data_IF_739457559172
#
_entry.id   IF_739457559172
#
_cell.length_a   1.000
_cell.length_b   1.000
_cell.length_c   1.000
_cell.angle_alpha   90.00
_cell.angle_beta   90.00
_cell.angle_gamma   90.00
#
_symmetry.space_group_name_H-M   'P 1'
#
loop_
_entity.id
_entity.type
_entity.pdbx_description
1 polymer ?
#
# COMPACT_ATOMS: atom_id res chain seq x y z
N UNK A 1 56.63 14.28 -17.49
CA UNK A 1 55.41 14.99 -18.31
C UNK A 1 54.21 14.89 -17.64
N UNK A 2 53.76 15.78 -17.36
CA UNK A 2 52.05 16.08 -17.14
C UNK A 2 50.85 15.78 -17.69
N UNK A 3 49.88 15.02 -17.38
CA UNK A 3 48.66 15.40 -17.71
C UNK A 3 47.70 14.88 -16.48
N UNK A 4 47.35 16.25 -16.36
CA UNK A 4 46.41 15.71 -15.30
C UNK A 4 44.66 15.65 -16.05
N UNK A 5 44.35 14.46 -15.99
CA UNK A 5 42.65 14.16 -15.73
C UNK A 5 42.02 14.86 -15.25
N UNK A 6 41.31 16.28 -15.59
CA UNK A 6 40.28 16.69 -15.05
C UNK A 6 38.90 15.56 -14.83
N UNK A 7 38.92 15.07 -14.02
CA UNK A 7 37.21 14.19 -13.97
C UNK A 7 36.44 15.31 -13.66
N UNK A 8 35.50 15.42 -14.16
CA UNK A 8 33.75 15.47 -14.52
C UNK A 8 33.27 15.32 -13.37
N UNK A 9 33.03 15.94 -12.58
CA UNK A 9 31.87 15.65 -11.65
C UNK A 9 30.75 15.67 -12.29
N UNK A 10 30.31 14.34 -13.03
CA UNK A 10 28.81 13.13 -12.99
C UNK A 10 28.65 12.88 -11.40
N UNK A 11 27.83 13.59 -10.97
CA UNK A 11 27.45 13.01 -9.38
C UNK A 11 26.90 11.61 -10.30
N UNK A 12 27.48 11.25 -9.76
CA UNK A 12 27.13 9.39 -8.98
C UNK A 12 26.23 9.43 -7.87
N UNK A 13 24.40 9.18 -8.16
CA UNK A 13 24.01 8.75 -7.21
C UNK A 13 24.38 7.96 -6.32
N UNK A 14 24.80 8.47 -5.08
CA UNK A 14 25.40 7.67 -3.98
C UNK A 14 24.06 6.65 -3.58
N UNK A 15 24.63 5.69 -3.43
CA UNK A 15 23.89 4.20 -3.06
C UNK A 15 23.30 4.63 -1.79
N UNK A 16 21.59 5.04 -1.28
CA UNK A 16 21.08 5.75 -0.86
C UNK A 16 21.10 4.88 0.75
N UNK A 17 21.92 5.65 1.60
CA UNK A 17 22.20 4.66 3.25
C UNK A 17 20.70 3.75 4.05
N UNK A 18 21.00 3.46 4.00
CA UNK A 18 19.71 3.00 5.30
C UNK A 18 19.33 4.02 5.88
N UNK A 19 18.36 4.94 6.23
CA UNK A 19 17.17 5.32 7.27
C UNK A 19 16.48 4.55 7.78
N UNK A 20 17.04 4.57 9.47
CA UNK A 20 16.49 3.87 10.48
C UNK A 20 15.53 4.93 11.20
N UNK A 21 14.61 4.33 12.23
CA UNK A 21 13.72 5.54 13.08
C UNK A 21 12.70 5.79 12.37
N UNK A 22 12.30 6.13 10.86
CA UNK A 22 11.54 7.03 10.41
C UNK A 22 10.50 6.00 10.17
N UNK A 23 9.16 6.72 9.62
CA UNK A 23 7.72 6.24 9.60
C UNK A 23 7.39 4.95 9.39
N UNK A 24 8.36 4.42 8.04
CA UNK A 24 8.16 3.21 7.44
C UNK A 24 8.67 1.90 8.75
N UNK A 25 9.88 2.41 9.33
CA UNK A 25 10.06 1.71 10.36
C UNK A 25 8.75 1.14 11.62
N UNK A 26 8.86 2.35 11.60
CA UNK A 26 7.29 2.73 12.54
C UNK A 26 5.84 1.66 12.61
N UNK A 27 5.96 2.29 11.50
CA UNK A 27 4.42 1.43 10.89
C UNK A 27 4.70 -0.38 10.50
N UNK A 28 6.18 -0.88 10.23
CA UNK A 28 6.15 -1.91 9.90
C UNK A 28 6.31 -2.61 11.21
N UNK A 29 7.15 -2.57 12.26
CA UNK A 29 7.76 -2.94 13.60
C UNK A 29 6.57 -2.58 14.83
N UNK A 30 5.90 -1.86 14.40
CA UNK A 30 5.09 -1.34 15.59
C UNK A 30 3.47 -2.22 15.33
N UNK A 31 2.76 -1.44 13.84
CA UNK A 31 1.67 -2.04 13.64
C UNK A 31 1.64 -3.14 12.78
N UNK A 32 2.67 -3.60 12.15
CA UNK A 32 2.76 -4.69 11.05
C UNK A 32 2.57 -4.36 10.01
N UNK A 33 2.37 -3.14 9.68
CA UNK A 33 1.69 -2.54 8.22
C UNK A 33 2.56 -2.61 7.20
N UNK A 34 2.16 -2.06 5.88
CA UNK A 34 3.20 -1.88 4.53
C UNK A 34 2.95 -0.76 5.05
N UNK A 35 4.19 -0.06 5.26
CA UNK A 35 3.99 1.79 5.24
C UNK A 35 5.21 1.96 4.27
N UNK A 36 4.65 3.27 3.31
CA UNK A 36 5.70 3.84 2.89
C UNK A 36 5.67 5.54 2.93
N UNK A 37 6.88 6.01 2.79
CA UNK A 37 6.93 7.23 3.02
C UNK A 37 7.28 7.76 1.13
N UNK A 38 6.44 8.68 0.46
CA UNK A 38 6.83 8.95 -1.22
C UNK A 38 6.91 10.83 -1.43
N UNK A 39 7.94 11.24 -1.45
CA UNK A 39 8.24 12.32 -1.62
C UNK A 39 7.47 13.10 -2.68
N UNK A 40 6.46 13.84 -2.82
CA UNK A 40 5.32 13.95 -3.51
C UNK A 40 6.37 14.86 -4.91
N UNK A 41 7.10 15.88 -4.46
CA UNK A 41 7.72 16.41 -5.59
C UNK A 41 9.25 15.59 -6.33
N UNK A 42 9.61 14.59 -5.61
CA UNK A 42 10.87 13.78 -5.96
C UNK A 42 11.68 14.55 -6.56
N UNK A 43 12.10 13.89 -7.56
CA UNK A 43 13.30 14.52 -8.57
C UNK A 43 12.44 15.49 -9.43
N UNK A 44 12.68 16.76 -9.47
CA UNK A 44 12.12 17.82 -10.32
C UNK A 44 12.66 17.68 -12.04
N UNK A 45 13.68 16.80 -12.11
CA UNK A 45 14.08 17.08 -13.64
C UNK A 45 12.89 16.04 -14.39
N UNK A 46 12.27 14.64 -13.29
CA UNK A 46 11.45 14.23 -13.93
C UNK A 46 10.21 14.91 -14.87
N UNK A 47 10.05 15.86 -14.47
CA UNK A 47 9.06 16.88 -14.93
C UNK A 47 8.89 17.36 -16.33
N UNK A 48 10.44 17.55 -16.33
CA UNK A 48 10.49 18.37 -17.73
C UNK A 48 10.91 18.00 -18.49
N UNK A 49 10.98 18.47 -19.96
CA UNK A 49 11.75 17.81 -21.63
C UNK A 49 13.38 18.41 -21.08
N UNK A 50 13.87 18.28 -22.27
CA UNK A 50 15.21 19.03 -22.64
C UNK A 50 14.14 20.16 -23.78
N UNK A 51 14.07 21.10 -23.45
CA UNK A 51 13.50 22.10 -24.07
C UNK A 51 14.00 22.84 -24.63
N UNK A 52 15.77 23.35 -24.09
CA UNK A 52 16.98 24.21 -24.63
C UNK A 52 17.85 23.22 -26.18
N UNK A 53 17.23 22.21 -26.44
CA UNK A 53 17.72 20.74 -27.29
C UNK A 53 19.03 20.91 -26.70
N UNK A 54 19.84 20.78 -26.20
CA UNK A 54 21.52 20.55 -26.04
C UNK A 54 21.42 19.69 -25.72
N UNK A 55 20.43 18.48 -25.41
CA UNK A 55 20.91 16.76 -25.52
C UNK A 55 20.89 16.61 -23.81
N UNK A 56 20.18 17.10 -22.88
CA UNK A 56 20.54 17.40 -21.63
C UNK A 56 19.40 18.03 -20.66
N UNK A 57 18.64 16.98 -19.83
CA UNK A 57 17.80 17.78 -19.00
C UNK A 57 18.60 18.34 -18.07
N UNK A 58 18.19 19.55 -17.65
CA UNK A 58 18.91 20.16 -16.38
C UNK A 58 18.60 21.61 -16.02
N UNK A 59 19.36 22.46 -15.25
CA UNK A 59 18.64 23.59 -14.89
C UNK A 59 18.71 24.95 -15.92
N UNK A 60 19.62 24.53 -17.22
CA UNK A 60 18.94 25.24 -17.88
C UNK A 60 17.56 25.35 -18.81
N UNK A 61 17.06 24.00 -18.84
CA UNK A 61 15.59 23.64 -19.21
C UNK A 61 14.26 24.55 -18.00
N UNK A 62 14.82 24.48 -16.87
CA UNK A 62 13.94 25.24 -15.91
C UNK A 62 13.95 26.62 -16.29
N UNK A 63 14.68 27.26 -16.42
CA UNK A 63 14.95 28.54 -16.42
C UNK A 63 14.51 28.73 -18.08
N UNK A 64 14.41 27.64 -19.10
CA UNK A 64 13.35 27.94 -20.10
C UNK A 64 12.04 28.00 -20.27
N UNK A 65 11.68 26.78 -18.73
CA UNK A 65 10.09 26.68 -18.67
C UNK A 65 9.91 28.18 -18.07
N UNK A 66 10.54 28.75 -17.22
CA UNK A 66 10.10 30.21 -16.67
C UNK A 66 10.12 31.08 -17.81
N UNK A 67 10.51 31.17 -18.58
CA UNK A 67 10.28 32.14 -19.70
C UNK A 67 9.58 31.97 -20.50
N UNK A 68 9.28 30.92 -20.77
CA UNK A 68 8.16 30.27 -22.15
C UNK A 68 6.79 29.59 -21.69
N UNK A 69 7.00 29.06 -20.27
CA UNK A 69 5.85 28.91 -19.53
C UNK A 69 4.66 29.54 -19.19
N UNK A 70 3.76 29.92 -19.63
CA UNK A 70 2.37 31.06 -18.78
C UNK A 70 2.01 30.01 -17.37
N UNK A 71 2.27 31.37 -16.36
CA UNK A 71 2.64 31.03 -15.28
C UNK A 71 3.49 30.43 -14.30
N UNK A 72 4.44 30.67 -15.06
CA UNK A 72 5.91 30.25 -14.38
C UNK A 72 7.05 30.99 -13.88
N UNK A 73 6.34 32.77 -14.21
CA UNK A 73 7.71 33.77 -14.98
C UNK A 73 8.48 33.92 -13.61
N UNK A 74 7.91 33.03 -12.20
CA UNK A 74 8.96 33.77 -10.75
C UNK A 74 8.09 32.12 -10.26
N UNK A 75 7.26 31.50 -10.56
CA UNK A 75 7.19 29.96 -9.67
C UNK A 75 8.54 29.63 -8.77
N UNK A 76 9.86 29.84 -9.83
CA UNK A 76 10.83 28.79 -9.25
C UNK A 76 11.77 30.13 -9.04
N UNK A 77 11.72 31.24 -8.93
CA UNK A 77 12.58 32.12 -8.74
C UNK A 77 11.97 33.40 -8.06
N UNK A 78 12.77 34.01 -7.19
CA UNK A 78 12.47 35.61 -6.75
C UNK A 78 12.54 36.13 -7.58
N UNK A 79 12.36 37.47 -7.56
CA UNK A 79 13.35 38.81 -8.06
C UNK A 79 14.34 39.16 -6.79
N UNK A 80 14.98 39.99 -7.33
CA UNK A 80 16.34 40.00 -7.12
C UNK A 80 15.69 41.62 -6.45
N UNK A 81 16.18 42.00 -4.52
CA UNK A 81 15.29 42.91 -4.35
C UNK A 81 17.11 43.23 -3.42
N UNK A 82 17.14 45.02 -3.15
CA UNK A 82 18.40 45.14 -2.38
C UNK A 82 17.60 44.74 -0.56
N UNK A 83 18.53 44.13 -0.12
CA UNK A 83 18.95 44.11 1.75
C UNK A 83 20.21 44.69 1.91
N UNK A 84 19.72 45.32 2.97
CA UNK A 84 20.92 45.43 4.04
C UNK A 84 21.80 44.03 4.76
N UNK A 85 23.11 44.42 4.43
CA UNK A 85 24.06 43.21 5.30
C UNK A 85 24.95 43.91 6.28
N UNK A 86 24.90 42.97 7.56
CA UNK A 86 25.91 43.62 8.47
C UNK A 86 27.40 43.76 8.65
N UNK A 87 27.73 43.04 7.60
CA UNK A 87 29.22 43.34 7.08
C UNK A 87 29.60 43.89 5.54
N UNK A 88 28.75 43.65 4.36
CA UNK A 88 28.93 44.49 3.21
C UNK A 88 28.14 45.45 2.69
N UNK A 89 27.17 45.56 3.34
CA UNK A 89 26.39 46.91 3.03
C UNK A 89 25.08 46.60 1.99
N UNK A 90 24.84 47.39 1.43
CA UNK A 90 23.77 47.27 0.33
C UNK A 90 23.60 46.04 -0.39
N UNK A 91 23.05 44.79 -0.53
CA UNK A 91 23.42 43.56 -1.26
C UNK A 91 21.96 43.18 -2.31
N UNK A 92 21.91 42.36 -3.03
CA UNK A 92 20.47 41.79 -3.88
C UNK A 92 20.43 40.45 -3.16
N UNK A 93 19.28 40.73 -3.07
CA UNK A 93 18.51 38.97 -2.82
C UNK A 93 17.53 38.54 -3.31
N UNK A 94 17.65 37.48 -3.55
CA UNK A 94 17.38 37.20 -5.18
C UNK A 94 17.43 35.53 -5.09
N UNK A 95 16.90 35.19 -6.65
CA UNK A 95 17.78 33.88 -7.09
C UNK A 95 16.37 32.90 -6.92
N UNK A 96 16.99 31.63 -6.54
CA UNK A 96 15.57 30.64 -6.86
C UNK A 96 15.50 30.53 -5.33
N UNK A 97 13.80 30.11 -5.77
CA UNK A 97 12.75 29.91 -4.95
C UNK A 97 13.13 28.62 -4.05
N UNK A 98 13.61 28.59 -2.65
CA UNK A 98 14.08 27.57 -1.89
C UNK A 98 13.10 26.54 -1.68
N UNK A 99 11.30 26.85 -1.84
CA UNK A 99 10.49 26.19 -1.36
C UNK A 99 10.12 25.24 -2.48
N UNK A 100 10.35 26.16 -4.15
CA UNK A 100 9.57 25.12 -5.15
C UNK A 100 10.66 25.13 -5.87
N UNK A 101 12.11 25.34 -5.87
CA UNK A 101 13.32 24.93 -6.43
C UNK A 101 13.11 23.67 -6.08
N UNK A 102 13.13 23.55 -4.91
CA UNK A 102 13.96 21.97 -4.53
C UNK A 102 12.78 20.26 -3.31
N UNK A 103 12.34 21.70 -2.75
CA UNK A 103 11.40 21.14 -2.27
C UNK A 103 9.44 20.71 -1.99
N UNK A 104 9.16 21.36 -3.19
CA UNK A 104 7.70 21.19 -3.84
C UNK A 104 7.97 21.92 -4.92
N UNK A 105 6.94 20.83 -5.97
CA UNK A 105 5.89 21.37 -7.07
C UNK A 105 5.75 22.96 -6.94
N UNK A 106 5.82 24.28 -8.18
CA UNK A 106 4.93 25.31 -7.85
C UNK A 106 3.72 24.78 -8.51
N UNK A 107 2.89 25.57 -7.62
CA UNK A 107 1.32 25.90 -8.14
C UNK A 107 1.28 25.53 -9.48
N UNK A 108 0.04 25.15 -10.01
CA UNK A 108 -0.70 24.38 -11.48
C UNK A 108 -0.13 23.75 -12.22
N UNK A 109 0.07 23.64 -13.36
CA UNK A 109 1.08 21.97 -14.14
C UNK A 109 1.56 21.04 -12.64
N UNK A 110 2.79 21.52 -13.02
CA UNK A 110 3.48 20.77 -11.99
C UNK A 110 3.19 19.97 -10.78
N UNK A 111 2.10 20.97 -9.91
CA UNK A 111 1.60 20.30 -8.95
C UNK A 111 0.92 19.15 -9.31
N UNK A 112 -0.13 19.54 -10.42
CA UNK A 112 -1.23 18.72 -10.60
C UNK A 112 -0.83 17.65 -11.25
N UNK A 113 0.45 17.32 -11.84
CA UNK A 113 1.33 16.63 -12.24
C UNK A 113 2.07 15.13 -11.09
N UNK A 114 2.52 15.94 -10.50
CA UNK A 114 2.81 15.14 -8.96
C UNK A 114 1.68 14.75 -8.75
N UNK A 115 0.67 15.14 -7.73
CA UNK A 115 -0.78 14.84 -7.36
C UNK A 115 -1.03 13.79 -7.91
N UNK A 116 -0.91 14.00 -9.45
CA UNK A 116 -1.93 12.78 -10.14
C UNK A 116 -1.19 11.72 -10.31
N UNK A 117 0.88 11.93 -10.30
CA UNK A 117 1.13 10.39 -10.09
C UNK A 117 0.91 9.75 -8.71
N UNK A 118 0.85 10.82 -7.94
CA UNK A 118 0.63 10.27 -5.88
C UNK A 118 -0.80 9.46 -5.85
N UNK A 119 -1.91 10.19 -6.43
CA UNK A 119 -2.96 9.44 -7.08
C UNK A 119 -3.19 8.09 -7.39
N UNK A 120 -2.61 7.89 -8.46
CA UNK A 120 -2.62 6.94 -9.02
C UNK A 120 -1.55 5.66 -8.04
N UNK A 121 -0.58 5.91 -7.73
CA UNK A 121 -0.10 5.17 -6.71
C UNK A 121 -0.73 4.63 -5.67
N UNK A 122 -0.68 5.76 -5.03
CA UNK A 122 -1.73 5.27 -3.89
C UNK A 122 -3.37 4.79 -4.11
N UNK A 123 -4.15 4.70 -5.01
CA UNK A 123 -4.55 3.57 -5.65
C UNK A 123 -4.64 2.51 -6.49
N UNK A 124 -3.12 2.32 -6.80
CA UNK A 124 -2.52 0.63 -6.92
C UNK A 124 -2.39 0.06 -5.51
N UNK A 125 -2.20 1.09 -4.49
CA UNK A 125 -1.94 0.12 -3.61
C UNK A 125 -3.33 -0.32 -2.30
N UNK A 126 -3.81 0.68 -2.87
CA UNK A 126 -5.42 0.21 -2.12
C UNK A 126 -6.29 -0.97 -2.68
N UNK A 127 -5.72 -0.96 -3.97
CA UNK A 127 -6.47 -2.00 -4.82
C UNK A 127 -5.74 -3.31 -4.26
N UNK A 128 -4.10 -3.30 -3.84
CA UNK A 128 -3.43 -4.34 -3.21
C UNK A 128 -3.72 -5.05 -2.24
N UNK A 129 -4.99 -4.44 -1.55
CA UNK A 129 -5.50 -4.57 -0.07
C UNK A 129 -6.22 -5.99 -0.15
N UNK A 130 -6.22 -6.78 0.75
CA UNK A 130 -6.62 -8.10 0.53
C UNK A 130 -8.40 -7.81 0.41
N UNK A 131 -8.93 -9.01 -0.03
CA UNK A 131 -10.24 -9.03 -0.80
C UNK A 131 -11.06 -9.90 -0.44
N UNK A 132 -11.56 -10.22 0.77
CA UNK A 132 -12.54 -11.59 0.73
C UNK A 132 -14.05 -11.88 -0.36
N UNK A 133 -14.43 -13.08 -0.84
CA UNK A 133 -15.20 -13.51 -1.43
C UNK A 133 -15.61 -14.55 -1.47
N UNK A 134 -16.61 -14.83 -1.06
CA UNK A 134 -17.57 -16.15 -1.14
C UNK A 134 -17.42 -16.91 -2.89
N UNK A 135 -16.37 -18.14 -2.66
CA UNK A 135 -16.65 -18.52 -4.18
C UNK A 135 -17.11 -19.54 -4.36
N UNK A 136 -17.99 -20.40 -3.03
CA UNK A 136 -18.79 -21.50 -2.74
C UNK A 136 -19.41 -20.97 -1.78
N UNK A 137 -20.91 -21.53 -1.75
CA UNK A 137 -21.97 -22.02 -0.75
C UNK A 137 -22.72 -23.10 -1.53
N UNK A 138 -22.59 -23.94 -0.56
CA UNK A 138 -23.74 -25.81 -0.39
C UNK A 138 -24.16 -25.76 -0.05
N UNK A 139 -25.47 -26.51 0.26
CA UNK A 139 -26.12 -27.28 1.28
C UNK A 139 -26.37 -28.40 0.41
N UNK A 140 -25.59 -29.58 1.43
CA UNK A 140 -25.75 -30.85 1.01
C UNK A 140 -26.94 -31.56 2.50
N UNK A 141 -28.12 -32.46 1.81
CA UNK A 141 -28.69 -33.33 2.80
C UNK A 141 -27.64 -34.32 2.78
N UNK A 142 -28.24 -34.99 4.27
CA UNK A 142 -27.42 -36.46 4.27
C UNK A 142 -28.77 -37.25 5.03
N UNK A 143 -28.12 -38.28 5.08
CA UNK A 143 -28.84 -39.69 5.16
C UNK A 143 -29.62 -39.64 6.04
N UNK A 144 -29.57 -39.16 7.33
CA UNK A 144 -30.11 -38.86 8.57
C UNK A 144 -31.13 -38.01 8.77
N UNK A 145 -31.17 -36.94 7.05
CA UNK A 145 -32.28 -36.25 7.42
C UNK A 145 -31.31 -34.57 8.15
N UNK A 146 -30.54 -34.38 8.10
CA UNK A 146 -28.97 -33.55 8.83
C UNK A 146 -28.74 -32.95 7.35
N UNK A 147 -28.42 -31.27 7.38
CA UNK A 147 -27.92 -30.99 6.11
C UNK A 147 -26.66 -30.37 6.49
N UNK A 148 -25.36 -30.43 5.52
CA UNK A 148 -24.29 -30.06 6.01
C UNK A 148 -24.09 -28.66 4.63
N UNK A 149 -24.18 -27.31 5.19
CA UNK A 149 -23.81 -26.34 4.89
C UNK A 149 -22.31 -25.55 4.89
N UNK A 150 -21.29 -26.31 3.23
CA UNK A 150 -20.68 -25.53 3.36
C UNK A 150 -20.41 -24.41 2.68
N UNK A 151 -19.29 -23.70 3.08
CA UNK A 151 -18.62 -22.43 2.74
C UNK A 151 -17.53 -22.65 2.29
N UNK A 152 -17.01 -22.00 0.90
CA UNK A 152 -15.38 -21.21 0.64
C UNK A 152 -15.51 -20.10 0.37
N UNK A 153 -14.39 -19.46 1.24
CA UNK A 153 -14.14 -18.02 0.88
C UNK A 153 -12.35 -17.77 0.38
N UNK A 154 -12.90 -17.17 -0.59
CA UNK A 154 -11.37 -16.96 -0.79
C UNK A 154 -10.63 -15.40 -0.90
N UNK A 155 -9.35 -14.99 -0.85
CA UNK A 155 -9.17 -13.70 -0.88
C UNK A 155 -8.64 -13.83 -2.21
N UNK A 156 -9.19 -12.69 -3.28
CA UNK A 156 -8.97 -12.22 -4.14
C UNK A 156 -7.94 -10.80 -4.44
N UNK A 157 -7.35 -10.38 -3.57
CA UNK A 157 -6.33 -9.41 -2.75
C UNK A 157 -5.11 -9.48 -3.26
N UNK A 158 -4.15 -8.73 -3.39
CA UNK A 158 -2.77 -9.42 -3.76
C UNK A 158 -2.16 -9.36 -2.43
N UNK A 159 -2.36 -8.72 -1.47
CA UNK A 159 -2.09 -8.72 -0.27
C UNK A 159 -2.32 -9.88 0.43
N UNK A 160 -1.86 -10.31 1.40
CA UNK A 160 -2.05 -11.47 2.47
C UNK A 160 -2.81 -10.91 3.76
N UNK A 161 -4.03 -10.89 4.30
CA UNK A 161 -4.88 -10.38 5.46
C UNK A 161 -3.71 -10.60 6.66
N UNK A 162 -2.53 -10.80 6.65
CA UNK A 162 -1.67 -10.93 7.59
C UNK A 162 -0.35 -10.63 7.36
N UNK A 163 0.51 -9.59 8.09
CA UNK A 163 2.02 -9.86 8.03
C UNK A 163 2.57 -11.02 8.97
N UNK A 164 3.44 -11.17 8.73
CA UNK A 164 4.42 -11.98 10.22
C UNK A 164 4.28 -10.86 11.18
N UNK A 165 4.83 -9.76 11.20
CA UNK A 165 4.95 -8.70 11.79
C UNK A 165 4.08 -8.19 12.42
N UNK A 166 2.93 -8.07 11.80
CA UNK A 166 1.39 -7.63 12.47
C UNK A 166 0.94 -8.88 13.13
N UNK A 167 1.29 -9.79 13.26
CA UNK A 167 1.04 -11.23 14.44
C UNK A 167 1.97 -10.94 15.24
N UNK A 168 3.07 -11.51 15.40
CA UNK A 168 4.49 -11.02 16.41
C UNK A 168 4.14 -9.81 17.45
N UNK A 169 3.76 -8.90 16.49
CA UNK A 169 3.35 -7.55 17.71
C UNK A 169 1.64 -8.08 18.17
N UNK A 170 0.77 -8.64 17.60
CA UNK A 170 -0.51 -8.42 18.36
C UNK A 170 -1.62 -8.07 17.62
N UNK A 171 -1.00 -7.11 16.06
CA UNK A 171 -1.93 -6.53 15.68
C UNK A 171 -3.27 -6.90 14.91
N UNK A 172 -3.08 -8.64 14.66
CA UNK A 172 -3.63 -8.72 14.13
C UNK A 172 -4.56 -10.32 14.86
N UNK A 173 -5.23 -11.00 14.48
CA UNK A 173 -5.91 -12.33 14.96
C UNK A 173 -6.24 -13.07 13.97
N UNK A 174 -6.05 -14.46 14.13
CA UNK A 174 -6.46 -15.23 13.36
C UNK A 174 -7.93 -15.30 13.20
N UNK A 175 -8.24 -15.31 11.47
CA UNK A 175 -9.33 -14.97 10.98
C UNK A 175 -10.31 -16.40 11.51
N UNK A 176 -11.51 -15.97 11.47
CA UNK A 176 -12.53 -16.97 12.39
C UNK A 176 -14.24 -17.02 11.38
N UNK A 177 -14.58 -18.61 11.02
CA UNK A 177 -15.80 -18.25 10.45
C UNK A 177 -16.75 -18.80 11.48
N UNK A 178 -17.82 -17.86 11.26
CA UNK A 178 -19.22 -18.00 12.31
C UNK A 178 -20.04 -18.30 11.42
N UNK A 179 -20.93 -19.09 12.36
CA UNK A 179 -22.76 -19.23 11.66
C UNK A 179 -23.47 -18.74 13.09
N UNK A 180 -24.70 -18.00 12.37
CA UNK A 180 -25.67 -17.46 13.11
C UNK A 180 -26.64 -18.47 12.60
N UNK A 181 -27.91 -18.97 13.81
CA UNK A 181 -29.02 -20.00 13.69
C UNK A 181 -30.38 -18.89 13.67
N UNK A 182 -31.27 -19.13 13.03
CA UNK A 182 -32.64 -18.79 13.18
C UNK A 182 -33.44 -20.15 12.73
N UNK A 183 -34.37 -20.56 14.06
CA UNK A 183 -34.60 -22.07 13.43
C UNK A 183 -34.45 -23.41 13.47
N UNK A 184 -32.87 -23.19 13.18
CA UNK A 184 -32.29 -24.28 13.00
C UNK A 184 -31.30 -25.04 14.09
N UNK A 185 -30.73 -25.44 14.35
CA UNK A 185 -30.31 -26.40 15.01
C UNK A 185 -28.58 -27.21 14.66
N UNK A 186 -27.52 -26.58 15.26
CA UNK A 186 -26.15 -27.28 14.90
C UNK A 186 -26.42 -28.92 15.66
N UNK A 187 -25.67 -29.52 14.58
CA UNK A 187 -25.25 -31.04 15.20
C UNK A 187 -24.65 -30.89 16.48
N UNK A 188 -25.11 -32.27 17.76
CA UNK A 188 -23.96 -32.47 18.78
C UNK A 188 -22.79 -32.32 18.60
N UNK A 189 -22.10 -31.17 19.28
CA UNK A 189 -20.16 -31.24 19.37
C UNK A 189 -20.07 -30.59 18.19
N UNK A 190 -20.87 -29.73 17.45
CA UNK A 190 -20.10 -28.65 16.23
C UNK A 190 -19.93 -27.33 17.24
N UNK A 191 -18.90 -26.82 16.65
CA UNK A 191 -18.94 -25.26 17.24
C UNK A 191 -19.27 -24.49 15.95
N UNK A 192 -20.35 -23.27 16.69
CA UNK A 192 -20.90 -22.18 15.74
C UNK A 192 -19.47 -21.39 15.28
N UNK A 193 -18.50 -21.51 15.96
CA UNK A 193 -17.47 -20.32 15.06
C UNK A 193 -16.36 -21.73 14.96
N UNK A 194 -15.63 -21.55 14.13
CA UNK A 194 -14.17 -22.00 13.72
C UNK A 194 -13.14 -20.94 13.08
N UNK A 195 -12.07 -21.33 14.06
CA UNK A 195 -10.37 -20.72 13.88
C UNK A 195 -10.06 -21.16 12.48
N UNK A 196 -9.74 -19.98 11.57
CA UNK A 196 -9.54 -20.60 10.06
C UNK A 196 -7.97 -20.15 9.82
N UNK A 197 -7.08 -19.29 10.43
CA UNK A 197 -6.08 -19.36 10.33
C UNK A 197 -5.61 -17.85 9.85
N UNK A 198 -4.93 -17.37 9.07
CA UNK A 198 -5.03 -16.31 7.65
C UNK A 198 -4.82 -16.79 6.25
N UNK A 199 -5.30 -16.01 5.62
CA UNK A 199 -5.76 -15.86 4.09
C UNK A 199 -4.37 -15.62 3.64
N UNK A 200 -3.91 -16.15 2.48
CA UNK A 200 -2.83 -15.64 1.42
C UNK A 200 -3.24 -14.68 0.46
N UNK A 201 -2.63 -13.87 -0.01
CA UNK A 201 -2.99 -13.13 -1.14
C UNK A 201 -2.38 -14.04 -2.75
N UNK A 202 -2.53 -12.85 -3.68
CA UNK A 202 -1.75 -13.69 -5.03
C UNK A 202 -0.27 -12.65 -4.66
N UNK A 203 0.32 -12.39 -3.88
CA UNK A 203 1.28 -12.01 -3.65
C UNK A 203 2.48 -13.08 -3.59
N UNK A 204 3.19 -13.40 -4.18
CA UNK A 204 4.25 -14.72 -4.38
C UNK A 204 4.79 -15.38 -2.80
N UNK A 205 4.85 -15.99 -2.33
CA UNK A 205 4.97 -16.61 -0.99
C UNK A 205 6.57 -16.98 -0.97
N UNK A 206 6.90 -16.14 0.66
CA UNK A 206 8.29 -16.67 0.80
C UNK A 206 7.97 -16.78 2.26
N UNK A 207 8.36 -18.03 2.00
CA UNK A 207 8.38 -18.79 3.76
C UNK A 207 8.71 -18.03 5.09
N UNK A 208 9.52 -17.21 5.17
CA UNK A 208 10.09 -16.26 6.53
C UNK A 208 8.79 -15.25 6.57
N UNK A 209 7.94 -14.79 5.45
CA UNK A 209 6.86 -14.32 5.90
C UNK A 209 5.85 -14.42 6.81
N UNK A 210 5.66 -15.35 6.57
CA UNK A 210 4.50 -16.03 6.85
C UNK A 210 4.27 -15.79 8.62
N UNK A 211 3.04 -15.58 8.93
CA UNK A 211 2.76 -15.29 10.67
C UNK A 211 2.83 -16.52 11.53
N UNK A 212 2.22 -17.92 10.60
CA UNK A 212 2.27 -19.10 11.02
C UNK A 212 3.22 -19.81 10.23
N UNK A 213 4.43 -20.44 10.57
CA UNK A 213 5.20 -21.47 9.79
C UNK A 213 6.54 -21.36 9.98
N UNK A 214 7.29 -22.78 10.57
CA UNK A 214 8.60 -22.88 9.93
C UNK A 214 9.01 -23.70 8.39
N UNK A 215 10.18 -23.53 8.13
CA UNK A 215 10.41 -23.06 6.72
C UNK A 215 10.13 -24.71 6.26
N UNK A 216 9.29 -25.90 7.07
CA UNK A 216 8.80 -27.32 6.50
C UNK A 216 7.32 -27.08 6.65
N UNK A 217 6.37 -26.06 6.86
CA UNK A 217 5.47 -26.33 7.17
C UNK A 217 4.47 -25.93 5.94
N UNK A 218 3.47 -26.49 5.71
CA UNK A 218 2.23 -26.42 4.48
C UNK A 218 2.30 -24.85 3.96
N UNK A 219 1.73 -24.36 2.75
CA UNK A 219 1.35 -23.40 2.31
C UNK A 219 1.01 -22.96 2.75
N UNK A 220 0.31 -21.21 2.83
CA UNK A 220 -0.72 -20.39 3.13
C UNK A 220 -1.35 -20.53 2.20
N UNK A 221 -2.61 -20.75 2.25
CA UNK A 221 -3.55 -20.83 1.19
C UNK A 221 -4.85 -19.32 1.15
N UNK A 222 -5.03 -19.34 -0.27
CA UNK A 222 -5.93 -18.30 -0.77
C UNK A 222 -7.18 -18.65 -0.33
N UNK A 223 -7.45 -19.66 -0.02
CA UNK A 223 -8.94 -19.96 -0.03
C UNK A 223 -9.15 -21.27 1.31
N UNK A 224 -9.94 -21.29 1.97
CA UNK A 224 -10.52 -21.65 3.02
C UNK A 224 -11.72 -22.01 2.85
N UNK A 225 -11.92 -23.53 2.97
CA UNK A 225 -13.50 -24.18 3.30
C UNK A 225 -13.74 -24.35 4.86
N UNK A 226 -14.73 -24.19 4.91
CA UNK A 226 -15.60 -24.45 6.17
C UNK A 226 -16.84 -25.68 6.26
N UNK A 227 -17.51 -26.06 6.89
CA UNK A 227 -18.69 -26.68 6.31
C UNK A 227 -19.33 -26.89 8.48
N UNK A 228 -20.81 -26.71 8.42
CA UNK A 228 -21.99 -26.94 9.23
C UNK A 228 -22.71 -28.02 8.93
N UNK A 229 -22.86 -28.87 10.41
CA UNK A 229 -24.25 -29.96 10.05
C UNK A 229 -25.12 -29.33 11.08
N UNK A 230 -26.51 -29.22 10.28
CA UNK A 230 -27.42 -28.51 10.96
C UNK A 230 -28.47 -29.67 10.60
N UNK A 231 -29.64 -29.22 11.28
CA UNK A 231 -31.42 -29.78 11.88
C UNK A 231 -31.94 -28.87 12.03
N UNK A 232 -33.50 -29.28 11.88
CA UNK A 232 -34.25 -28.31 11.22
C UNK A 232 -34.64 -27.31 10.33
N UNK A 233 -35.52 -26.72 10.41
CA UNK A 233 -36.15 -25.56 9.37
C UNK A 233 -35.79 -23.91 9.92
N UNK A 234 -34.99 -23.31 8.93
CA UNK A 234 -35.08 -21.72 8.91
C UNK A 234 -33.66 -21.20 8.13
N UNK A 235 -33.50 -20.06 8.78
CA UNK A 235 -31.98 -19.35 8.13
C UNK A 235 -31.10 -19.71 8.94
N UNK A 236 -29.24 -20.05 7.80
CA UNK A 236 -28.47 -19.62 8.54
C UNK A 236 -27.97 -18.57 8.02
N UNK A 237 -27.09 -17.85 8.67
CA UNK A 237 -26.26 -16.43 8.06
C UNK A 237 -24.64 -16.80 8.60
N UNK A 238 -23.96 -16.98 7.89
CA UNK A 238 -22.55 -17.15 7.28
C UNK A 238 -21.48 -16.06 7.41
N UNK A 239 -20.64 -15.72 8.61
CA UNK A 239 -19.90 -14.67 8.16
C UNK A 239 -18.34 -15.48 8.34
N UNK A 240 -17.66 -14.55 7.56
CA UNK A 240 -16.23 -14.41 7.92
C UNK A 240 -15.40 -13.37 8.19
N UNK A 241 -14.47 -13.36 9.22
CA UNK A 241 -14.02 -12.18 9.98
C UNK A 241 -12.61 -12.70 9.78
N UNK A 242 -11.86 -11.53 8.77
CA UNK A 242 -10.95 -11.17 9.03
C UNK A 242 -10.43 -9.97 9.38
N UNK A 243 -9.12 -9.88 10.38
CA UNK A 243 -8.58 -8.46 11.01
C UNK A 243 -8.51 -7.23 9.89
N UNK A 244 -7.99 -7.68 8.69
CA UNK A 244 -7.97 -6.63 7.72
C UNK A 244 -8.19 -6.97 6.69
N UNK A 245 -8.76 -8.57 5.94
CA UNK A 245 -9.71 -8.56 5.02
C UNK A 245 -11.46 -8.12 5.04
N UNK A 246 -11.54 -7.65 6.48
CA UNK A 246 -12.44 -7.11 7.22
C UNK A 246 -13.81 -7.93 7.16
N UNK A 247 -15.31 -8.11 7.12
CA UNK A 247 -15.90 -8.49 7.39
C UNK A 247 -17.16 -9.33 6.58
N UNK A 248 -17.36 -10.53 6.00
CA UNK A 248 -18.19 -11.02 4.40
C UNK A 248 -19.62 -11.73 5.02
N UNK A 249 -20.42 -11.91 4.74
CA UNK A 249 -21.57 -12.10 5.50
C UNK A 249 -22.21 -12.96 3.92
N UNK A 250 -23.32 -14.12 4.48
CA UNK A 250 -24.08 -14.31 3.42
C UNK A 250 -24.94 -15.00 4.11
N UNK A 251 -26.39 -15.60 3.42
CA UNK A 251 -27.52 -16.12 4.19
C UNK A 251 -28.06 -17.25 3.86
N UNK A 252 -28.19 -18.35 4.01
CA UNK A 252 -28.91 -19.80 3.41
C UNK A 252 -30.39 -19.92 3.84
N UNK A 253 -31.10 -20.51 3.03
CA UNK A 253 -32.45 -20.70 3.96
C UNK A 253 -32.83 -21.85 3.85
N UNK A 254 -33.07 -22.81 4.74
CA UNK A 254 -33.43 -24.55 4.87
C UNK A 254 -34.49 -24.62 5.56
N UNK A 255 -35.33 -25.04 3.80
CA UNK A 255 -36.95 -25.25 4.25
C UNK A 255 -37.21 -27.11 4.41
#
# INVERSE_FOLDING_TARGET
>A
MARSLLLRLLGTLQPGGPLFGHSPDYGYFQFGAIWYGDELWGNRYDYIYDFNGDGAVNDYDWLWVQDNIKGMERAYFLPWTPAEHPEYGTVECGGTNPKFWSQNPPAGLYLKLAVEAQNRFNLMLAKQLPKLEFTEVNVKANADGSRTITATVTNNGFLPDALKQAWLVKMVRQSTARITLDGLKLASGESGTKTIGFFAGALPENPLDRPFTDIDSPTWERSKTVSWTVTGTGTATIEFLSTRGGVISTTVDLK
#
